data_IF_030629211432
#
_entry.id   IF_030629211432
#
_cell.length_a   1.000
_cell.length_b   1.000
_cell.length_c   1.000
_cell.angle_alpha   90.00
_cell.angle_beta   90.00
_cell.angle_gamma   90.00
#
_symmetry.space_group_name_H-M   'P 1'
#
loop_
_entity.id
_entity.type
_entity.pdbx_description
1 polymer ?
#
# COMPACT_ATOMS: atom_id res chain seq x y z
N UNK A 1 16.09 21.79 -7.34
CA UNK A 1 14.54 22.17 -6.86
C UNK A 1 14.10 21.38 -8.17
N UNK A 2 13.93 20.77 -9.00
CA UNK A 2 13.57 20.62 -10.34
C UNK A 2 13.46 18.86 -10.17
N UNK A 3 14.58 18.41 -9.93
CA UNK A 3 14.54 17.03 -9.72
C UNK A 3 13.25 16.63 -9.36
N UNK A 4 13.23 16.83 -7.25
CA UNK A 4 11.95 16.63 -6.39
C UNK A 4 10.94 16.51 -7.16
N UNK A 5 10.47 17.17 -8.30
CA UNK A 5 8.80 17.22 -8.85
C UNK A 5 8.94 16.18 -9.59
N UNK A 6 10.01 15.83 -10.33
CA UNK A 6 10.17 14.31 -11.05
C UNK A 6 10.11 13.41 -10.87
N UNK A 7 10.86 13.11 -9.22
CA UNK A 7 10.83 12.38 -8.58
C UNK A 7 9.41 12.08 -8.22
N UNK A 8 8.80 12.72 -7.57
CA UNK A 8 7.24 12.66 -6.81
C UNK A 8 5.95 12.61 -8.07
N UNK A 9 6.84 12.98 -9.45
CA UNK A 9 5.82 12.40 -10.14
C UNK A 9 5.73 11.17 -10.39
N UNK A 10 7.12 10.39 -10.64
CA UNK A 10 7.12 8.88 -10.85
C UNK A 10 7.08 8.10 -10.01
N UNK A 11 6.95 8.90 -8.56
CA UNK A 11 6.73 7.91 -7.15
C UNK A 11 4.77 8.25 -7.38
N UNK A 12 4.17 9.47 -7.65
CA UNK A 12 2.66 9.13 -8.02
C UNK A 12 2.47 8.30 -9.04
N UNK A 13 3.48 7.97 -10.31
CA UNK A 13 2.77 7.07 -11.56
C UNK A 13 2.82 5.98 -10.90
N UNK A 14 4.11 5.27 -10.35
CA UNK A 14 4.09 4.28 -9.55
C UNK A 14 3.02 3.65 -9.00
N UNK A 15 2.19 4.83 -7.61
CA UNK A 15 1.59 4.53 -7.43
C UNK A 15 0.01 4.44 -7.86
N UNK A 16 -0.05 4.60 -8.69
CA UNK A 16 -1.09 4.64 -9.85
C UNK A 16 -1.10 2.96 -10.24
N UNK A 17 -0.23 3.05 -11.17
CA UNK A 17 0.21 1.83 -11.25
C UNK A 17 -0.28 0.46 -10.28
N UNK A 18 0.52 0.71 -9.36
CA UNK A 18 0.12 -0.48 -8.17
C UNK A 18 -1.41 -0.69 -7.65
N UNK A 19 -1.63 0.47 -7.83
CA UNK A 19 -3.36 0.58 -6.87
C UNK A 19 -4.57 -0.05 -8.12
N UNK A 20 -4.15 0.08 -9.42
CA UNK A 20 -5.07 -0.68 -10.19
C UNK A 20 -4.69 -2.02 -10.86
N UNK A 21 -3.50 -2.55 -10.95
CA UNK A 21 -2.92 -3.58 -12.01
C UNK A 21 -2.68 -4.53 -10.76
N UNK A 22 -3.01 -4.78 -9.26
CA UNK A 22 -2.68 -6.00 -7.96
C UNK A 22 -1.29 -5.93 -8.16
N UNK A 23 -0.29 -5.70 -9.03
CA UNK A 23 0.81 -5.99 -9.62
C UNK A 23 1.83 -6.20 -8.36
N UNK A 24 2.21 -7.14 -7.85
CA UNK A 24 3.28 -7.39 -6.85
C UNK A 24 4.74 -7.40 -6.78
N UNK A 25 5.28 -6.33 -5.74
CA UNK A 25 5.84 -5.56 -5.02
C UNK A 25 7.59 -6.47 -5.66
N UNK A 26 7.54 -7.65 -5.97
CA UNK A 26 8.41 -8.54 -6.75
C UNK A 26 8.60 -8.50 -8.28
N UNK A 27 7.72 -8.36 -8.72
CA UNK A 27 7.76 -7.56 -10.48
C UNK A 27 8.30 -5.81 -10.25
N UNK A 28 7.76 -5.42 -9.86
CA UNK A 28 8.24 -3.90 -9.61
C UNK A 28 10.21 -3.61 -9.21
N UNK A 29 10.08 -4.69 -8.48
CA UNK A 29 11.59 -4.69 -8.07
C UNK A 29 12.64 -5.07 -9.46
N UNK A 30 12.15 -6.47 -10.14
CA UNK A 30 12.37 -6.83 -11.11
C UNK A 30 12.82 -5.33 -12.42
N UNK A 31 11.86 -4.53 -12.37
CA UNK A 31 11.76 -3.61 -13.37
C UNK A 31 12.99 -2.24 -12.83
N UNK A 32 12.62 -2.37 -11.34
CA UNK A 32 13.69 -0.97 -10.52
C UNK A 32 14.94 -1.21 -10.87
N UNK A 33 15.45 -2.95 -11.06
CA UNK A 33 17.02 -2.86 -10.67
C UNK A 33 17.39 -3.08 -11.99
N UNK A 34 16.82 -3.27 -12.86
CA UNK A 34 17.45 -2.36 -14.22
C UNK A 34 17.60 -0.87 -14.95
N UNK A 35 16.62 -0.14 -13.63
CA UNK A 35 16.55 1.41 -13.75
C UNK A 35 17.98 1.78 -12.90
N UNK A 36 18.49 2.78 -13.35
CA UNK A 36 19.31 3.71 -12.51
C UNK A 36 19.23 4.07 -10.99
N UNK A 37 17.54 3.75 -10.64
CA UNK A 37 17.12 4.52 -9.96
C UNK A 37 18.32 3.47 -8.73
N UNK A 38 18.18 4.31 -7.29
CA UNK A 38 19.01 4.18 -6.23
C UNK A 38 18.01 3.28 -5.63
N UNK A 39 18.68 1.71 -5.20
CA UNK A 39 17.79 0.29 -4.39
C UNK A 39 17.28 1.18 -3.48
N UNK A 40 17.73 1.90 -2.57
CA UNK A 40 17.04 2.98 -1.44
C UNK A 40 16.09 3.46 -1.73
N UNK A 41 15.95 4.19 -3.29
CA UNK A 41 14.57 4.68 -3.77
C UNK A 41 13.45 3.55 -4.20
N UNK A 42 14.14 2.39 -4.64
CA UNK A 42 12.87 0.99 -4.59
C UNK A 42 12.44 0.56 -3.54
N UNK A 43 13.26 0.29 -2.78
CA UNK A 43 13.01 -0.08 -1.27
C UNK A 43 12.10 1.17 -0.63
N UNK A 44 11.96 2.35 -0.63
CA UNK A 44 11.31 3.54 0.12
C UNK A 44 9.69 3.33 -0.56
N UNK A 45 10.01 3.13 -1.86
CA UNK A 45 8.48 3.32 -2.76
C UNK A 45 8.02 1.36 -2.66
N UNK A 46 8.85 0.88 -2.41
CA UNK A 46 7.40 -0.42 -2.53
C UNK A 46 7.15 -0.70 -0.50
N UNK A 47 8.01 0.22 0.27
CA UNK A 47 7.22 0.36 1.60
C UNK A 47 6.29 1.06 1.49
N UNK A 48 6.58 2.09 0.93
CA UNK A 48 5.27 3.31 0.65
C UNK A 48 4.02 2.54 0.04
N UNK A 49 3.99 1.88 -0.96
CA UNK A 49 3.02 1.53 -1.24
C UNK A 49 1.85 0.07 -0.84
N UNK A 50 3.01 -0.23 0.10
CA UNK A 50 2.43 -1.71 0.81
C UNK A 50 1.51 -0.73 1.88
N UNK A 51 2.19 0.06 2.60
CA UNK A 51 1.73 0.89 3.46
C UNK A 51 0.62 1.50 3.30
N UNK A 52 0.00 1.90 2.01
CA UNK A 52 -0.89 2.61 1.07
C UNK A 52 -2.29 1.62 1.08
N UNK A 53 -1.79 0.45 0.68
CA UNK A 53 -2.61 -0.60 0.51
C UNK A 53 -3.25 -1.07 1.33
N UNK A 54 -2.34 -1.19 2.62
CA UNK A 54 -2.54 -1.44 4.18
C UNK A 54 -3.56 -0.31 4.59
N UNK A 55 -3.57 1.01 4.35
CA UNK A 55 -3.93 2.10 4.85
C UNK A 55 -5.37 2.26 4.13
N UNK A 56 -5.81 1.68 2.94
CA UNK A 56 -7.06 1.40 2.08
C UNK A 56 -7.52 0.65 3.04
N UNK A 57 -7.52 -0.78 3.17
CA UNK A 57 -7.99 -1.91 3.71
C UNK A 57 -8.39 -1.31 5.23
N UNK A 58 -7.89 -0.79 6.19
CA UNK A 58 -8.00 -0.31 7.43
C UNK A 58 -8.98 0.41 7.45
N UNK A 59 -9.34 1.52 6.18
CA UNK A 59 -10.16 2.47 6.17
C UNK A 59 -11.33 1.52 5.99
N UNK A 60 -11.41 0.77 5.23
CA UNK A 60 -13.12 -0.32 4.56
C UNK A 60 -13.22 -1.20 5.60
N UNK A 61 -12.05 -1.67 6.36
CA UNK A 61 -12.72 -2.58 8.07
C UNK A 61 -13.18 -1.62 9.14
N UNK A 62 -12.80 -0.52 9.18
CA UNK A 62 -13.15 0.77 10.34
C UNK A 62 -14.56 1.38 9.75
N UNK A 63 -15.10 1.06 8.41
CA UNK A 63 -16.46 1.30 7.73
C UNK A 63 -17.26 0.20 7.85
N UNK A 64 -16.95 -0.42 7.65
CA UNK A 64 -17.51 -2.48 7.60
C UNK A 64 -18.37 -2.65 9.47
N UNK A 65 -17.12 -2.00 10.21
CA UNK A 65 -17.21 -2.02 11.71
C UNK A 65 -18.97 -1.12 11.82
N UNK A 66 -18.35 -0.23 11.42
CA UNK A 66 -19.68 0.89 11.62
C UNK A 66 -20.69 0.48 11.18
N UNK A 67 -20.46 -0.35 10.38
CA UNK A 67 -22.05 -0.83 9.59
C UNK A 67 -22.67 -2.00 9.95
N UNK A 68 -22.14 -2.74 11.00
CA UNK A 68 -22.26 -3.89 12.17
C UNK A 68 -22.15 -5.09 11.78
N UNK A 69 -20.79 -5.25 10.68
CA UNK A 69 -20.21 -6.44 10.20
C UNK A 69 -19.64 -7.00 11.25
N UNK A 70 -19.63 -8.12 11.71
CA UNK A 70 -18.96 -8.79 12.82
C UNK A 70 -17.69 -8.94 12.56
N UNK A 71 -16.39 -8.66 13.70
CA UNK A 71 -15.10 -9.07 12.99
C UNK A 71 -14.26 -9.89 12.58
N UNK A 72 -15.11 -10.93 12.65
CA UNK A 72 -14.35 -12.37 11.63
C UNK A 72 -15.04 -12.45 10.61
N UNK A 73 -15.80 -11.68 9.92
CA UNK A 73 -16.21 -11.15 8.82
C UNK A 73 -15.15 -10.05 7.65
N UNK A 74 -15.06 -9.35 8.27
CA UNK A 74 -14.30 -7.93 8.41
C UNK A 74 -12.88 -9.05 8.02
N UNK A 75 -12.34 -9.53 9.06
CA UNK A 75 -11.00 -9.79 8.70
C UNK A 75 -10.88 -10.70 7.48
N UNK A 76 -11.89 -11.70 7.33
CA UNK A 76 -12.10 -12.71 6.17
C UNK A 76 -11.88 -11.89 4.42
N UNK A 77 -13.03 -10.65 4.53
CA UNK A 77 -13.16 -9.83 3.73
C UNK A 77 -11.46 -9.41 3.39
N UNK A 78 -11.16 -8.86 4.19
CA UNK A 78 -9.78 -7.39 4.08
C UNK A 78 -8.72 -8.30 4.07
N UNK A 79 -8.41 -9.13 4.71
CA UNK A 79 -7.47 -10.15 4.63
C UNK A 79 -6.11 -9.59 5.86
N UNK A 80 -6.65 -8.93 6.62
CA UNK A 80 -6.20 -8.24 7.87
C UNK A 80 -6.29 -9.23 8.84
N UNK A 81 -5.50 -9.02 9.96
CA UNK A 81 -5.18 -9.43 11.07
C UNK A 81 -5.98 -8.79 12.15
N UNK A 82 -6.19 -9.37 13.46
CA UNK A 82 -7.04 -8.76 14.28
C UNK A 82 -5.70 -7.87 14.95
N UNK A 83 -4.50 -7.95 14.62
CA UNK A 83 -3.60 -7.18 15.53
C UNK A 83 -2.98 -6.01 14.64
N UNK A 84 -3.31 -6.38 13.16
CA UNK A 84 -3.50 -5.30 12.36
C UNK A 84 -4.09 -4.01 12.41
N UNK A 85 -5.79 -4.33 13.27
CA UNK A 85 -6.67 -3.60 13.34
C UNK A 85 -6.38 -2.39 14.91
N UNK A 86 -5.76 -3.38 15.84
CA UNK A 86 -5.60 -2.68 17.18
C UNK A 86 -4.08 -2.13 16.68
N UNK A 87 -3.19 -2.35 15.99
CA UNK A 87 -1.72 -1.35 15.68
C UNK A 87 -2.11 0.07 15.07
N UNK A 88 -3.33 0.16 14.49
CA UNK A 88 -4.22 0.86 13.33
C UNK A 88 -5.29 1.77 14.73
N UNK A 89 -5.52 1.21 15.92
CA UNK A 89 -6.55 1.70 16.66
C UNK A 89 -8.20 1.76 16.30
N UNK A 90 -8.72 0.50 15.32
CA UNK A 90 -9.52 0.31 14.93
C UNK A 90 -10.68 -0.13 16.08
N UNK A 91 -10.06 -0.96 16.57
CA UNK A 91 -10.63 -1.57 17.70
C UNK A 91 -9.70 -2.15 18.98
#
# INVERSE_FOLDING_TARGET
KNESKRVEILQKLFLYIFSVRELKPTEISKVLSHSRINRDYEDLTMTTAERLKKEGKIEDARNMLKEGFELDVVLRITGLTEQDLKDYGVI
#
